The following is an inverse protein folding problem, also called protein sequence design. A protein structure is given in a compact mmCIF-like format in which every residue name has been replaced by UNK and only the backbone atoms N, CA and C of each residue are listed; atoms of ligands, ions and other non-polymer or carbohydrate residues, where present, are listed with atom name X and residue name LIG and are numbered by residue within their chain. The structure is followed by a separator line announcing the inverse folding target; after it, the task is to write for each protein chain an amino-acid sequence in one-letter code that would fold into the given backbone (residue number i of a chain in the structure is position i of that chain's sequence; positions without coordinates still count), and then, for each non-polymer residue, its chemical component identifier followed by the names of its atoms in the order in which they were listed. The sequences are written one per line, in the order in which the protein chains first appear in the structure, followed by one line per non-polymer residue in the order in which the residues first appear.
data_IF_738154847348
#
_entry.id   IF_738154847348
#
_cell.length_a   1.000
_cell.length_b   1.000
_cell.length_c   1.000
_cell.angle_alpha   90.00
_cell.angle_beta   90.00
_cell.angle_gamma   90.00
#
_symmetry.space_group_name_H-M   'P 1'
#
loop_
_entity.id
_entity.type
_entity.pdbx_description
1 polymer ?
#
# COMPACT_ATOMS: atom_id res chain seq x y z
N UNK A 1 -10.84 -16.51 2.81
CA UNK A 1 -10.27 -15.39 1.43
C UNK A 1 -9.57 -14.30 2.08
N UNK A 2 -8.32 -14.08 1.39
CA UNK A 2 -7.51 -13.04 1.71
C UNK A 2 -8.02 -11.47 1.44
N UNK A 3 -7.99 -10.42 2.03
CA UNK A 3 -8.41 -8.96 2.79
C UNK A 3 -7.36 -8.46 1.63
N UNK A 4 -7.23 -7.80 0.48
CA UNK A 4 -6.25 -7.58 -0.19
C UNK A 4 -6.70 -5.78 -0.31
N UNK A 5 -6.15 -4.98 -0.09
CA UNK A 5 -5.70 -3.34 -0.10
C UNK A 5 -4.83 -2.78 -1.14
N UNK A 6 -5.20 -1.97 -1.47
CA UNK A 6 -4.57 -0.90 -2.17
C UNK A 6 -4.07 0.30 -1.18
N UNK A 7 -2.57 0.35 -1.55
CA UNK A 7 -2.56 1.86 -0.60
C UNK A 7 -1.86 2.96 -1.68
N UNK A 8 -2.71 4.04 -2.05
CA UNK A 8 -2.99 4.38 -3.27
C UNK A 8 -2.97 6.20 -2.82
N UNK A 9 -2.18 6.96 -3.57
CA UNK A 9 -2.54 8.39 -3.77
C UNK A 9 -1.72 8.94 -4.70
N UNK A 10 -2.19 9.60 -5.36
CA UNK A 10 -1.48 10.45 -6.97
C UNK A 10 -0.18 11.50 -6.64
N UNK A 11 -0.37 12.00 -5.01
CA UNK A 11 0.93 13.22 -4.56
C UNK A 11 2.17 12.01 -4.25
N UNK A 12 3.03 12.15 -4.78
CA UNK A 12 4.19 11.40 -4.22
C UNK A 12 4.74 12.45 -2.61
N UNK A 13 5.43 11.43 -2.41
CA UNK A 13 6.13 11.51 -0.67
C UNK A 13 4.98 11.60 -0.03
N UNK A 14 3.70 11.56 0.37
CA UNK A 14 2.98 10.98 1.17
C UNK A 14 2.35 9.77 1.72
N UNK A 15 3.57 8.88 2.01
CA UNK A 15 3.61 8.28 2.73
C UNK A 15 3.32 6.85 2.48
N UNK A 16 3.10 6.71 1.42
CA UNK A 16 2.61 5.55 0.77
C UNK A 16 3.30 4.38 1.00
N UNK A 17 4.37 4.06 0.34
CA UNK A 17 5.61 2.96 0.82
C UNK A 17 5.95 2.87 2.45
N UNK A 18 6.18 3.54 2.57
CA UNK A 18 6.01 3.80 4.38
C UNK A 18 5.09 2.97 5.38
N UNK A 19 3.95 3.79 4.57
CA UNK A 19 2.44 2.55 4.55
C UNK A 19 2.06 1.07 4.96
N UNK A 20 2.89 1.01 3.62
CA UNK A 20 2.70 -0.31 3.15
C UNK A 20 3.72 -0.92 4.00
N UNK A 21 4.76 -0.86 4.29
CA UNK A 21 5.81 -1.72 5.00
C UNK A 21 5.40 -2.10 6.71
N UNK A 22 5.39 -0.55 6.76
CA UNK A 22 4.98 -1.13 8.43
C UNK A 22 3.84 -1.23 8.77
N UNK A 23 2.80 -1.10 7.67
CA UNK A 23 1.83 -1.63 8.65
C UNK A 23 1.52 -3.48 8.39
N UNK A 24 2.18 -4.11 6.96
CA UNK A 24 2.90 -5.32 6.64
C UNK A 24 3.55 -5.86 8.23
N UNK A 25 4.11 -5.14 8.21
CA UNK A 25 5.06 -5.55 9.78
C UNK A 25 4.01 -5.94 10.94
N UNK A 26 3.54 -4.77 10.94
CA UNK A 26 2.51 -4.35 12.46
C UNK A 26 1.70 -5.40 12.06
N UNK A 27 1.09 -5.87 10.82
CA UNK A 27 -0.17 -6.63 11.03
C UNK A 27 0.77 -8.26 11.09
N UNK A 28 1.63 -8.60 10.77
CA UNK A 28 2.49 -9.79 10.80
C UNK A 28 2.72 -9.90 12.71
N UNK A 29 3.21 -8.90 13.00
CA UNK A 29 3.60 -8.93 14.91
C UNK A 29 2.13 -9.07 15.48
N UNK A 30 0.91 -8.76 14.83
CA UNK A 30 -0.99 -8.62 15.69
C UNK A 30 -1.08 -10.20 15.12
N UNK A 31 -0.09 -11.00 14.86
CA UNK A 31 -0.55 -12.66 14.21
C UNK A 31 -0.84 -12.98 12.82
N UNK A 32 -1.07 -12.20 11.89
CA UNK A 32 -1.74 -12.12 10.77
C UNK A 32 -0.52 -12.35 9.68
N UNK A 33 -0.94 -13.15 8.90
CA UNK A 33 -0.25 -14.05 7.77
C UNK A 33 -0.04 -12.76 6.46
N UNK A 34 0.58 -11.76 6.43
CA UNK A 34 0.42 -10.82 5.36
C UNK A 34 1.53 -11.14 4.40
N UNK A 35 0.92 -10.88 2.81
CA UNK A 35 2.03 -10.72 1.51
C UNK A 35 1.85 -9.28 1.29
N UNK A 36 2.89 -8.38 0.83
CA UNK A 36 3.19 -6.88 0.42
C UNK A 36 3.38 -6.85 -1.26
N UNK A 37 3.14 -6.56 -1.98
CA UNK A 37 3.19 -6.19 -3.65
C UNK A 37 3.92 -5.42 -3.71
N UNK A 38 5.18 -4.72 -4.17
CA UNK A 38 5.66 -3.80 -4.38
C UNK A 38 5.31 -3.39 -6.13
N UNK A 39 4.12 -2.61 -6.41
CA UNK A 39 4.00 -2.17 -7.66
C UNK A 39 4.18 -0.95 -8.09
N UNK A 40 5.50 0.01 -7.34
CA UNK A 40 6.63 0.71 -7.89
C UNK A 40 7.89 0.16 -8.60
N UNK A 41 7.87 0.92 -9.65
CA UNK A 41 9.21 0.53 -10.34
C UNK A 41 10.17 1.26 -9.76
N UNK A 42 10.24 1.64 -8.86
CA UNK A 42 11.38 2.18 -8.32
C UNK A 42 11.77 1.28 -7.24
N UNK A 43 11.39 0.50 -6.67
CA UNK A 43 11.34 -0.83 -5.71
C UNK A 43 11.57 -0.44 -4.42
N UNK A 44 11.07 0.60 -4.17
CA UNK A 44 11.08 1.02 -2.38
C UNK A 44 10.91 0.24 -1.03
N UNK A 45 9.38 -0.01 -1.94
CA UNK A 45 8.85 -1.26 -0.67
C UNK A 45 9.76 -2.77 -0.71
N UNK A 46 10.30 -3.12 -1.63
CA UNK A 46 11.10 -4.07 -1.96
C UNK A 46 12.71 -3.59 -0.70
N UNK A 47 13.06 -2.62 -1.14
CA UNK A 47 13.93 -2.30 -0.90
C UNK A 47 13.75 -2.33 1.17
N UNK A 48 12.66 -1.58 1.41
CA UNK A 48 12.14 -0.92 2.95
C UNK A 48 11.85 -2.63 3.24
N UNK A 49 11.91 -3.19 3.16
CA UNK A 49 11.46 -4.61 3.52
C UNK A 49 12.79 -5.41 3.58
N UNK A 50 13.81 -5.35 3.18
CA UNK A 50 15.28 -5.73 3.66
C UNK A 50 15.59 -6.68 2.62
N UNK A 51 14.74 -6.93 1.16
CA UNK A 51 15.17 -7.62 -0.11
C UNK A 51 15.61 -6.66 -1.41
N UNK A 52 17.29 -6.88 -1.52
CA UNK A 52 17.50 -6.22 -2.64
C UNK A 52 17.20 -6.30 -3.80
N UNK A 53 16.47 -5.45 -4.76
CA UNK A 53 15.94 -5.32 -5.77
C UNK A 53 17.09 -5.20 -6.51
N UNK A 54 18.47 -5.04 -6.38
CA UNK A 54 19.66 -5.46 -7.72
C UNK A 54 19.27 -6.84 -7.98
N UNK A 55 19.71 -7.67 -7.23
CA UNK A 55 20.00 -9.24 -7.14
C UNK A 55 18.46 -10.00 -7.57
N UNK A 56 17.54 -9.37 -7.82
CA UNK A 56 15.89 -10.11 -7.94
C UNK A 56 16.27 -11.13 -9.86
N UNK A 57 15.86 -12.74 -9.28
CA UNK A 57 15.54 -13.14 -10.51
C UNK A 57 14.91 -13.06 -11.01
N UNK A 58 13.29 -12.74 -10.38
CA UNK A 58 12.30 -12.14 -10.80
C UNK A 58 11.41 -11.54 -10.15
N UNK A 59 11.08 -10.80 -10.56
CA UNK A 59 9.66 -9.68 -9.88
C UNK A 59 8.44 -9.86 -9.99
N UNK A 60 7.54 -8.62 -10.02
CA UNK A 60 6.24 -8.51 -10.19
C UNK A 60 6.06 -8.01 -11.34
N UNK A 61 7.38 -7.65 -12.50
CA UNK A 61 7.16 -7.38 -13.94
C UNK A 61 6.66 -8.89 -14.18
N UNK A 62 7.49 -9.59 -14.03
CA UNK A 62 7.53 -11.66 -14.58
C UNK A 62 5.89 -12.12 -14.64
N UNK A 63 5.63 -11.62 -13.12
CA UNK A 63 4.68 -12.31 -12.74
C UNK A 63 3.20 -11.41 -13.56
N UNK A 64 2.96 -10.13 -13.84
CA UNK A 64 2.21 -9.78 -14.57
C UNK A 64 1.79 -9.88 -15.98
N UNK A 65 3.57 -9.95 -16.85
CA UNK A 65 3.75 -10.33 -18.23
C UNK A 65 3.41 -11.82 -18.17
N UNK A 66 3.35 -12.72 -17.29
CA UNK A 66 2.82 -14.35 -17.50
C UNK A 66 3.90 -14.88 -17.52
N UNK A 67 5.49 -14.52 -17.50
CA UNK A 67 6.55 -15.65 -17.56
C UNK A 67 7.41 -16.08 -16.58
N UNK A 68 6.04 -15.65 -14.94
CA UNK A 68 6.34 -16.92 -14.02
C UNK A 68 4.93 -16.84 -13.06
N UNK A 69 5.10 -17.45 -12.47
CA UNK A 69 3.47 -17.58 -11.41
C UNK A 69 4.07 -17.32 -10.41
N UNK A 70 3.26 -16.82 -8.82
CA UNK A 70 3.06 -16.09 -7.66
C UNK A 70 4.33 -16.90 -6.78
N UNK A 71 4.39 -18.41 -6.92
CA UNK A 71 5.45 -18.35 -6.29
C UNK A 71 7.41 -18.44 -6.39
N UNK A 72 7.32 -18.18 -7.72
CA UNK A 72 8.19 -18.25 -8.38
C UNK A 72 8.70 -16.57 -8.44
N UNK A 73 7.99 -15.53 -7.93
CA UNK A 73 8.30 -14.32 -7.58
C UNK A 73 8.96 -13.63 -6.13
N UNK A 74 7.85 -14.83 -5.17
CA UNK A 74 7.43 -14.65 -3.33
C UNK A 74 8.65 -14.39 -3.29
N UNK A 75 8.90 -14.02 -2.24
CA UNK A 75 10.12 -14.00 -1.57
C UNK A 75 9.84 -13.59 0.11
N UNK A 76 10.30 -13.84 1.23
CA UNK A 76 10.25 -13.48 2.28
C UNK A 76 11.13 -12.48 3.21
N UNK A 77 10.50 -11.22 3.40
CA UNK A 77 10.89 -10.29 4.35
C UNK A 77 11.93 -10.41 5.04
N UNK A 78 13.35 -10.77 5.28
CA UNK A 78 14.49 -10.93 5.93
C UNK A 78 14.12 -10.76 7.78
N UNK A 79 13.39 -9.05 7.57
CA UNK A 79 13.30 -8.43 8.89
C UNK A 79 12.11 -7.98 9.35
N UNK A 80 10.60 -7.95 8.07
CA UNK A 80 9.50 -7.54 8.43
C UNK A 80 8.50 -9.04 8.94
N UNK A 81 9.49 -9.85 8.66
CA UNK A 81 8.02 -11.42 8.77
C UNK A 81 7.06 -11.77 7.94
N UNK A 82 6.81 -10.74 6.91
CA UNK A 82 5.63 -10.98 5.98
C UNK A 82 6.57 -11.42 4.73
N UNK A 83 5.77 -11.98 3.56
CA UNK A 83 6.11 -12.72 2.56
C UNK A 83 6.12 -10.92 1.50
N UNK A 84 6.95 -10.67 0.56
CA UNK A 84 6.79 -10.05 -0.51
C UNK A 84 6.63 -10.47 -2.12
N UNK A 85 6.30 -9.68 -2.95
CA UNK A 85 6.41 -10.01 -4.29
C UNK A 85 7.21 -8.18 -4.59
N UNK A 86 8.60 -8.93 -4.72
CA UNK A 86 9.49 -7.32 -5.23
C UNK A 86 9.42 -6.88 -6.56
N UNK A 87 9.57 -5.33 -6.78
CA UNK A 87 10.01 -5.00 -7.66
C UNK A 87 11.26 -3.87 -8.03
N UNK A 88 11.28 -4.24 -9.16
CA UNK A 88 12.25 -3.68 -9.37
C UNK A 88 12.15 -2.59 -11.07
N UNK A 89 13.23 -2.08 -11.71
CA UNK A 89 13.50 -0.62 -12.66
C UNK A 89 12.49 -1.70 -13.75
N UNK A 90 12.53 -2.43 -14.08
CA UNK A 90 12.15 -3.56 -14.99
C UNK A 90 10.32 -3.77 -15.34
N UNK A 91 10.32 -3.34 -14.13
CA UNK A 91 8.44 -3.28 -13.88
C UNK A 91 7.93 -2.09 -14.80
N UNK A 92 8.71 -0.82 -15.33
CA UNK A 92 8.59 0.05 -16.02
C UNK A 92 8.22 -0.27 -17.17
N UNK A 93 8.83 -1.35 -17.52
CA UNK A 93 8.41 -1.87 -19.49
C UNK A 93 6.93 -2.68 -19.05
N UNK A 94 6.55 -3.07 -18.13
CA UNK A 94 5.50 -3.38 -17.99
C UNK A 94 4.00 -2.72 -18.27
N UNK A 95 3.80 -1.26 -18.06
CA UNK A 95 2.99 -0.69 -18.45
C UNK A 95 3.06 -0.42 -20.17
N UNK A 96 4.36 -1.17 -21.06
CA UNK A 96 4.12 -0.93 -22.10
C UNK A 96 3.51 -2.20 -22.60
N UNK A 97 3.84 -3.16 -22.15
CA UNK A 97 3.73 -4.70 -22.73
C UNK A 97 2.60 -4.80 -22.29
N UNK A 98 1.76 -4.32 -21.37
CA UNK A 98 0.69 -4.83 -20.60
C UNK A 98 -0.62 -4.65 -21.40
N UNK A 99 -0.02 -3.26 -22.00
CA UNK A 99 -1.22 -2.76 -23.40
C UNK A 99 -1.97 -3.32 -24.32
N UNK A 100 -0.94 -4.57 -24.79
CA UNK A 100 -0.79 -5.57 -25.84
C UNK A 100 -1.36 -7.11 -25.08
N UNK A 101 -1.55 -7.28 -23.66
CA UNK A 101 -1.94 -8.10 -23.25
C UNK A 101 -3.61 -8.06 -23.23
N UNK A 102 -4.11 -9.47 -23.42
CA UNK A 102 -5.55 -9.72 -22.59
C UNK A 102 -5.75 -9.22 -21.21
N UNK A 103 -7.16 -8.80 -20.83
CA UNK A 103 -7.41 -8.47 -19.55
C UNK A 103 -6.29 -7.77 -18.69
N UNK A 104 -5.42 -7.01 -19.18
CA UNK A 104 -4.36 -6.35 -19.06
C UNK A 104 -4.40 -5.60 -17.58
N UNK A 105 -5.82 -4.58 -17.44
CA UNK A 105 -5.92 -4.75 -15.78
C UNK A 105 -6.46 -5.56 -14.75
N UNK A 106 -6.88 -6.60 -15.47
CA UNK A 106 -6.62 -7.89 -14.50
C UNK A 106 -5.66 -8.69 -13.95
N UNK A 107 -4.13 -8.70 -14.47
CA UNK A 107 -3.26 -9.78 -14.64
C UNK A 107 -3.24 -9.64 -13.09
N UNK A 108 -2.74 -8.89 -12.32
CA UNK A 108 -2.36 -8.83 -10.82
C UNK A 108 -3.57 -9.95 -10.36
N UNK A 109 -4.85 -9.77 -10.31
CA UNK A 109 -5.88 -10.42 -9.71
C UNK A 109 -6.16 -11.62 -10.42
N UNK A 110 -5.73 -12.01 -11.21
CA UNK A 110 -5.36 -13.45 -11.92
C UNK A 110 -4.58 -14.54 -11.10
N UNK A 111 -3.42 -13.55 -11.14
CA UNK A 111 -2.35 -14.05 -10.58
C UNK A 111 -2.58 -14.52 -9.44
N UNK A 112 -2.82 -13.84 -8.41
CA UNK A 112 -3.70 -13.80 -7.03
C UNK A 112 -4.56 -14.92 -6.80
N UNK A 113 -5.16 -15.16 -7.67
CA UNK A 113 -6.65 -16.30 -7.17
C UNK A 113 -5.93 -17.35 -6.93
N UNK A 114 -5.19 -18.09 -7.59
CA UNK A 114 -4.07 -19.34 -7.04
C UNK A 114 -4.35 -19.36 -5.76
N UNK A 115 -3.77 -17.91 -4.82
CA UNK A 115 -3.01 -18.27 -3.58
C UNK A 115 -3.84 -17.33 -1.90
N UNK A 116 -5.11 -17.29 -2.45
CA UNK A 116 -6.18 -16.99 -1.89
C UNK A 116 -6.09 -16.72 -0.10
N UNK A 117 -5.82 -18.74 -0.30
CA UNK A 117 -5.58 -19.11 1.21
C UNK A 117 -4.88 -18.73 2.04
N UNK A 118 -3.50 -18.42 1.21
CA UNK A 118 -2.40 -18.05 2.02
C UNK A 118 -2.20 -17.26 2.81
N UNK A 119 -3.19 -16.14 2.90
CA UNK A 119 -2.54 -14.87 3.48
C UNK A 119 -3.78 -14.48 4.14
N UNK A 120 -3.91 -13.49 4.95
CA UNK A 120 -5.66 -13.29 5.50
C UNK A 120 -5.36 -11.50 5.08
N UNK A 121 -4.02 -10.70 5.23
CA UNK A 121 -3.89 -9.42 3.99
C UNK A 121 -2.90 -9.70 2.94
N UNK A 122 -3.39 -8.67 2.02
CA UNK A 122 -2.44 -8.69 0.93
C UNK A 122 -2.67 -6.87 0.84
N UNK A 123 -0.84 -6.21 0.77
CA UNK A 123 -1.12 -5.18 0.73
C UNK A 123 -0.23 -4.75 -0.81
N UNK A 124 -0.90 -3.65 -1.41
CA UNK A 124 -0.26 -3.42 -2.75
C UNK A 124 -0.06 -1.96 -2.72
N UNK A 125 1.73 -1.82 -2.72
CA UNK A 125 1.84 -0.37 -2.60
C UNK A 125 2.23 -0.03 -4.25
N UNK A 126 1.02 0.70 -4.31
CA UNK A 126 0.68 1.93 -5.52
C UNK A 126 1.69 3.00 -6.03
N UNK A 127 2.20 2.67 -6.97
CA UNK A 127 2.84 4.52 -7.72
C UNK A 127 2.44 5.61 -7.39
N UNK A 128 2.92 6.61 -7.86
CA UNK A 128 2.27 7.69 -7.28
C UNK A 128 0.88 8.39 -8.82
N UNK A 129 1.41 7.98 -10.17
CA UNK A 129 0.48 7.89 -11.28
C UNK A 129 -0.79 6.81 -11.33
N UNK A 130 -1.28 7.51 -12.01
CA UNK A 130 -2.48 6.03 -12.02
C UNK A 130 -2.69 6.00 -13.69
N UNK A 131 -1.42 4.98 -13.36
CA UNK A 131 -0.87 3.96 -14.41
C UNK A 131 -1.41 2.27 -14.81
N UNK A 132 -0.99 1.60 -15.85
CA UNK A 132 -1.94 0.61 -15.62
C UNK A 132 -1.08 -0.31 -14.50
N UNK A 133 -0.11 0.24 -13.54
CA UNK A 133 0.10 -0.82 -12.56
C UNK A 133 -0.98 -0.23 -11.40
N UNK A 134 -1.36 0.63 -11.37
CA UNK A 134 -2.16 1.38 -10.37
C UNK A 134 -3.68 0.77 -10.79
N UNK A 135 -4.06 0.57 -11.86
CA UNK A 135 -5.13 -0.35 -12.33
C UNK A 135 -4.75 -1.63 -11.78
N UNK A 136 -3.74 -2.29 -11.88
CA UNK A 136 -3.95 -3.58 -11.65
C UNK A 136 -4.08 -3.74 -9.94
N UNK A 137 -3.54 -3.05 -9.58
CA UNK A 137 -4.12 -2.95 -7.98
C UNK A 137 -5.28 -2.60 -7.80
N UNK A 138 -6.21 -1.54 -8.44
CA UNK A 138 -7.27 -1.17 -8.03
C UNK A 138 -8.14 -2.60 -8.40
N UNK A 139 -8.27 -3.14 -9.61
CA UNK A 139 -8.87 -4.35 -9.95
C UNK A 139 -8.67 -5.37 -9.22
N UNK A 140 -7.93 -5.58 -8.13
CA UNK A 140 -7.42 -6.44 -7.33
C UNK A 140 -7.86 -6.14 -6.23
N UNK A 141 -8.03 -5.12 -5.87
CA UNK A 141 -8.15 -4.94 -4.33
C UNK A 141 -10.10 -4.88 -4.07
N UNK A 142 -10.29 -5.16 -2.41
CA UNK A 142 -11.29 -4.83 -2.29
C UNK A 142 -11.55 -3.78 -1.21
N UNK A 143 -10.35 -3.21 -1.16
CA UNK A 143 -10.44 -1.37 -0.23
C UNK A 143 -8.82 -0.60 -0.52
N UNK A 144 -9.47 0.67 -0.86
CA UNK A 144 -8.13 1.53 -1.20
C UNK A 144 -7.60 2.14 0.13
N UNK A 145 -6.90 2.09 0.87
CA UNK A 145 -6.02 3.01 1.90
C UNK A 145 -5.94 4.46 1.43
N UNK A 146 -5.49 5.48 1.46
CA UNK A 146 -5.62 6.70 1.17
C UNK A 146 -4.62 7.30 2.41
N UNK A 147 -2.81 7.52 2.12
CA UNK A 147 -2.18 7.90 3.02
C UNK A 147 -2.29 9.40 2.76
N UNK A 148 -2.17 10.41 3.03
CA UNK A 148 -2.57 11.71 3.03
C UNK A 148 -1.77 12.89 4.23
N UNK A 149 -0.94 13.94 3.77
CA UNK A 149 -0.87 14.58 4.86
C UNK A 149 -1.50 15.60 4.98
N UNK A 150 -1.62 16.30 5.72
CA UNK A 150 -3.01 17.60 6.33
C UNK A 150 -2.16 18.64 5.99
N UNK A 151 -2.16 18.96 4.13
CA UNK A 151 -1.79 20.14 3.83
C UNK A 151 -3.18 20.88 2.93
N UNK A 152 -2.83 21.95 2.34
CA UNK A 152 -3.91 22.75 1.86
C UNK A 152 -4.68 21.94 0.53
N UNK A 153 -3.25 21.89 -0.32
CA UNK A 153 -4.21 20.87 -1.47
C UNK A 153 -4.39 19.47 -1.27
N UNK A 154 -4.43 19.19 -0.49
CA UNK A 154 -4.67 17.93 0.24
C UNK A 154 -5.92 16.82 -0.44
N UNK A 155 -6.86 18.27 0.16
CA UNK A 155 -8.83 17.64 -0.51
C UNK A 155 -8.73 17.52 -2.01
N UNK A 156 -8.02 18.53 -2.92
CA UNK A 156 -8.40 18.56 -4.10
C UNK A 156 -7.51 17.22 -4.61
N UNK A 157 -6.56 16.98 -4.38
CA UNK A 157 -5.98 15.73 -5.11
C UNK A 157 -6.47 14.44 -4.55
N UNK A 158 -7.33 14.65 -3.42
CA UNK A 158 -8.09 13.50 -2.64
C UNK A 158 -9.39 13.17 -3.64
N UNK A 159 -9.77 14.39 -4.27
CA UNK A 159 -11.24 14.47 -5.40
C UNK A 159 -10.86 13.75 -6.37
N UNK A 160 -9.68 13.79 -7.34
CA UNK A 160 -9.38 13.26 -8.24
C UNK A 160 -9.01 11.57 -8.20
N UNK A 161 -8.69 11.20 -6.71
CA UNK A 161 -8.32 9.99 -7.00
C UNK A 161 -9.87 9.57 -6.29
N UNK A 162 -10.62 9.83 -5.61
CA UNK A 162 -12.10 9.52 -5.23
C UNK A 162 -12.39 9.05 -6.40
N UNK A 163 -12.40 10.05 -7.59
CA UNK A 163 -12.90 10.27 -8.64
C UNK A 163 -13.02 9.18 -9.87
N UNK A 164 -11.28 8.91 -9.72
CA UNK A 164 -10.61 7.53 -10.25
C UNK A 164 -11.36 5.86 -9.52
N UNK A 165 -11.48 6.05 -8.31
CA UNK A 165 -11.69 5.12 -7.62
C UNK A 165 -12.90 4.61 -7.97
N UNK A 166 -13.83 5.34 -7.99
CA UNK A 166 -15.47 5.56 -8.51
C UNK A 166 -15.69 5.19 -10.00
N UNK A 167 -14.95 5.79 -10.41
CA UNK A 167 -14.44 4.35 -12.21
C UNK A 167 -14.14 3.31 -12.18
N UNK A 168 -13.23 2.55 -11.58
CA UNK A 168 -13.00 1.71 -11.01
C UNK A 168 -13.64 0.86 -10.85
N UNK A 169 -14.47 0.85 -9.64
CA UNK A 169 -15.57 0.35 -8.73
C UNK A 169 -17.20 0.33 -9.94
N UNK A 170 -17.50 1.44 -10.71
CA UNK A 170 -18.47 1.07 -12.07
C UNK A 170 -18.16 0.01 -13.18
N UNK A 171 -16.57 0.06 -13.42
CA UNK A 171 -16.39 -0.43 -14.99
C UNK A 171 -15.51 -1.74 -14.59
N UNK A 172 -14.49 -1.56 -13.67
CA UNK A 172 -13.84 -3.20 -13.04
C UNK A 172 -13.69 -3.66 -12.13
N UNK A 173 -14.04 -3.23 -10.82
CA UNK A 173 -14.17 -3.99 -9.83
C UNK A 173 -15.14 -3.64 -8.68
N UNK A 174 -16.09 -4.00 -8.70
CA UNK A 174 -17.48 -3.62 -8.09
C UNK A 174 -17.33 -3.78 -6.73
N UNK A 175 -16.46 -4.75 -6.16
CA UNK A 175 -16.05 -4.95 -4.94
C UNK A 175 -14.93 -3.49 -4.36
N UNK A 176 -14.92 -3.13 -4.87
CA UNK A 176 -13.42 -2.19 -4.70
C UNK A 176 -14.17 -1.18 -4.14
N UNK A 177 -13.70 -0.51 -2.36
CA UNK A 177 -14.41 0.45 -1.51
C UNK A 177 -13.02 1.19 -1.24
N UNK A 178 -13.80 2.30 -0.80
CA UNK A 178 -12.23 3.07 0.43
C UNK A 178 -12.66 2.56 1.43
N UNK A 179 -11.68 1.93 2.28
CA UNK A 179 -11.65 1.42 3.44
C UNK A 179 -11.19 2.78 5.06
N UNK A 180 -10.39 3.45 4.35
CA UNK A 180 -10.11 5.05 5.17
C UNK A 180 -8.87 5.84 4.55
N UNK A 181 -8.94 6.81 5.24
CA UNK A 181 -7.72 8.30 4.88
C UNK A 181 -7.05 7.81 6.48
N UNK A 182 -5.65 7.53 5.99
CA UNK A 182 -4.58 7.63 6.97
C UNK A 182 -3.86 9.48 7.02
N UNK A 183 -4.08 9.76 7.97
CA UNK A 183 -3.38 10.93 7.90
C UNK A 183 -1.67 10.71 8.39
N UNK A 184 -1.04 11.03 7.48
CA UNK A 184 0.50 11.09 8.22
C UNK A 184 1.32 12.18 8.07
N UNK A 185 2.84 12.22 8.75
CA UNK A 185 3.18 13.20 8.58
C UNK A 185 2.46 14.24 9.68
N UNK A 186 1.79 13.93 10.51
CA UNK A 186 0.72 14.53 11.26
C UNK A 186 1.89 15.74 12.51
N UNK A 187 1.81 17.03 12.47
CA UNK A 187 1.69 17.43 13.60
C UNK A 187 0.90 18.50 14.12
N UNK A 188 0.07 18.04 15.63
CA UNK A 188 -1.03 18.97 16.23
C UNK A 188 -0.69 20.37 16.57
N UNK A 189 0.62 20.51 16.14
CA UNK A 189 1.22 22.16 16.50
C UNK A 189 0.88 22.93 15.77
N UNK A 190 1.00 22.65 14.31
CA UNK A 190 0.33 23.43 13.00
C UNK A 190 -1.54 23.48 12.57
N UNK A 191 -1.29 24.22 12.77
CA UNK A 191 -3.04 25.36 12.91
C UNK A 191 -3.75 24.51 11.54
N UNK A 192 -2.75 24.79 10.58
CA UNK A 192 -3.45 24.57 9.06
C UNK A 192 -3.87 22.83 9.15
N UNK A 193 -2.82 21.80 9.42
CA UNK A 193 -2.76 20.79 9.66
C UNK A 193 -4.31 20.13 10.41
N UNK A 194 -4.09 21.06 11.59
CA UNK A 194 -5.61 20.95 12.03
C UNK A 194 -7.03 21.11 11.78
N UNK A 195 -6.84 22.52 11.18
CA UNK A 195 -7.90 22.88 10.02
C UNK A 195 -8.52 21.55 9.19
N UNK A 196 -7.36 20.74 8.29
CA UNK A 196 -7.77 20.09 7.07
C UNK A 196 -8.17 18.99 7.76
N UNK A 197 -7.59 18.50 8.93
CA UNK A 197 -7.83 17.29 9.69
C UNK A 197 -9.42 17.24 10.02
N UNK A 198 -9.31 18.22 10.71
CA UNK A 198 -11.42 18.59 11.07
C UNK A 198 -12.10 18.95 9.91
N UNK A 199 -11.43 19.35 8.51
CA UNK A 199 -12.82 19.38 7.20
C UNK A 199 -12.60 17.57 6.62
N UNK A 200 -11.66 16.92 6.90
CA UNK A 200 -11.35 15.29 6.42
C UNK A 200 -12.42 14.37 7.00
N UNK A 201 -12.61 14.39 8.47
CA UNK A 201 -13.46 14.38 9.43
C UNK A 201 -14.67 14.75 9.35
N UNK A 202 -15.48 16.16 9.09
CA UNK A 202 -16.65 16.37 8.41
C UNK A 202 -17.14 15.52 6.85
N UNK A 203 -16.31 15.77 6.09
CA UNK A 203 -16.62 15.43 5.14
C UNK A 203 -16.61 13.63 4.58
N UNK A 204 -15.62 13.24 5.51
CA UNK A 204 -15.30 11.30 5.26
C UNK A 204 -16.22 10.73 6.34
N UNK A 205 -16.00 11.25 6.98
CA UNK A 205 -16.70 10.87 8.87
C UNK A 205 -16.36 9.50 9.19
N UNK A 206 -16.74 8.17 9.62
CA UNK A 206 -15.93 6.95 9.52
C UNK A 206 -14.79 6.79 9.28
N UNK A 207 -14.70 6.68 7.62
CA UNK A 207 -13.72 6.60 6.64
C UNK A 207 -12.40 7.43 7.02
N UNK A 208 -12.31 8.13 7.80
CA UNK A 208 -11.11 8.61 8.65
C UNK A 208 -10.96 8.03 9.42
N UNK A 209 -9.30 7.56 9.25
CA UNK A 209 -8.98 6.48 10.53
C UNK A 209 -8.30 7.24 11.72
N UNK A 210 -8.84 6.89 12.72
CA UNK A 210 -8.93 7.45 14.54
C UNK A 210 -6.95 7.24 14.73
N UNK A 211 -6.39 6.25 13.92
CA UNK A 211 -4.64 6.50 14.08
C UNK A 211 -4.25 7.49 12.81
N UNK A 212 -3.10 7.64 13.58
CA UNK A 212 -2.46 9.30 13.10
C UNK A 212 -1.13 9.07 13.12
N UNK A 213 -0.21 8.86 12.09
CA UNK A 213 1.18 9.10 12.07
C UNK A 213 1.72 9.98 11.78
N UNK A 214 2.45 10.14 13.24
CA UNK A 214 3.13 11.82 13.49
C UNK A 214 4.48 11.75 12.18
N UNK A 215 4.96 13.01 12.32
CA UNK A 215 6.09 12.67 11.45
C UNK A 215 7.36 12.61 12.16
N UNK A 216 8.27 11.32 11.91
CA UNK A 216 8.99 10.60 12.79
C UNK A 216 10.55 10.34 12.01
N UNK A 217 11.80 10.76 12.22
CA UNK A 217 12.94 10.47 11.75
C UNK A 217 12.90 9.07 12.03
N UNK A 218 12.80 8.29 12.59
CA UNK A 218 12.93 6.39 12.82
C UNK A 218 12.45 6.02 11.36
N UNK A 219 11.05 6.50 11.53
CA UNK A 219 10.20 5.65 10.12
C UNK A 219 11.11 6.30 8.91
N UNK A 220 12.09 7.43 8.56
CA UNK A 220 12.49 7.89 8.02
C UNK A 220 13.97 7.22 7.25
N UNK A 221 14.35 7.12 8.70
CA UNK A 221 15.71 6.60 8.74
C UNK A 221 16.03 4.53 8.48
N UNK A 222 14.31 4.24 8.89
CA UNK A 222 14.36 2.87 8.59
C UNK A 222 14.58 1.98 7.33
N UNK A 223 13.95 2.92 6.30
CA UNK A 223 14.11 2.03 4.75
C UNK A 223 15.66 2.30 4.27
N UNK A 224 16.96 2.87 5.30
CA UNK A 224 17.85 2.81 4.63
C UNK A 224 19.04 1.70 5.29
N UNK A 225 18.13 0.97 6.14
CA UNK A 225 18.21 -0.43 6.79
C UNK A 225 17.91 -1.60 6.70
N UNK A 226 16.86 -1.48 5.41
CA UNK A 226 16.56 -2.28 4.78
C UNK A 226 15.38 -3.41 5.69
N UNK A 227 14.83 -1.88 7.10
CA UNK A 227 14.22 -2.87 7.89
C UNK A 227 12.56 -1.96 7.88
N UNK A 228 11.49 -2.40 8.20
CA UNK A 228 9.99 -1.77 8.85
C UNK A 228 10.71 -0.92 10.23
N UNK A 229 9.91 0.53 10.03
CA UNK A 229 10.30 1.40 11.36
C UNK A 229 9.41 0.86 12.36
N UNK A 230 8.84 -0.31 12.32
CA UNK A 230 7.95 -0.96 13.87
C UNK A 230 8.89 -2.03 13.63
N UNK A 231 9.97 -2.17 13.29
CA UNK A 231 11.01 -3.77 13.57
C UNK A 231 12.50 -2.73 14.00
N UNK A 232 12.69 -1.76 13.46
CA UNK A 232 13.93 -0.73 13.05
C UNK A 232 13.82 0.35 14.86
N UNK A 233 12.78 0.41 15.47
CA UNK A 233 12.41 1.12 16.44
C UNK A 233 11.13 1.10 16.91
N UNK A 234 10.61 0.04 18.11
CA UNK A 234 9.59 -0.34 18.53
C UNK A 234 8.86 1.15 19.53
N UNK A 235 9.78 1.55 19.81
CA UNK A 235 9.73 2.62 20.88
C UNK A 235 8.93 4.01 20.29
N UNK A 236 9.72 4.18 19.27
CA UNK A 236 9.34 5.57 18.58
C UNK A 236 8.02 5.46 17.98
N UNK A 237 7.34 7.06 18.22
CA UNK A 237 5.97 7.16 17.97
C UNK A 237 5.19 6.61 17.01
N UNK A 238 6.03 6.79 15.87
CA UNK A 238 6.02 6.58 14.36
C UNK A 238 5.30 4.74 14.36
N UNK A 239 6.64 4.21 15.12
CA UNK A 239 6.21 2.87 15.20
C UNK A 239 4.56 2.55 15.98
N UNK A 240 4.72 3.18 17.17
CA UNK A 240 3.42 3.02 17.88
C UNK A 240 2.11 3.26 16.96
N UNK A 241 2.27 4.50 16.48
CA UNK A 241 0.84 4.63 15.60
C UNK A 241 0.64 3.79 14.63
N UNK A 242 1.63 2.76 13.76
CA UNK A 242 1.43 2.14 13.03
C UNK A 242 1.35 0.60 13.31
N UNK A 243 1.62 0.95 14.59
CA UNK A 243 0.73 -0.97 15.94
C UNK A 243 -0.75 -0.48 16.01
N UNK A 244 -1.15 0.36 16.19
CA UNK A 244 -2.60 1.24 16.46
C UNK A 244 -3.19 1.55 15.34
N UNK A 245 -2.73 1.65 14.06
CA UNK A 245 -3.25 1.71 12.59
C UNK A 245 -3.21 0.16 12.42
N UNK A 246 -2.61 -0.67 12.34
CA UNK A 246 -2.55 -2.07 12.33
C UNK A 246 -3.83 -2.84 13.50
N UNK A 247 -4.52 -2.41 14.17
CA UNK A 247 -5.09 -3.28 15.26
C UNK A 247 -6.65 -2.42 14.74
N UNK A 248 -6.57 -1.33 14.27
CA UNK A 248 -7.74 -0.66 13.59
C UNK A 248 -8.07 -1.52 11.63
N UNK A 249 -6.76 -1.15 11.00
CA UNK A 249 -7.46 -2.15 9.79
C UNK A 249 -7.95 -3.91 10.58
N UNK A 250 -7.60 -4.87 11.08
CA UNK A 250 -8.05 -6.16 11.37
C UNK A 250 -9.08 -5.65 11.74
N UNK A 251 -9.75 -4.91 12.75
CA UNK A 251 -11.21 -4.75 13.12
C UNK A 251 -12.15 -3.99 12.05
N UNK A 252 -11.58 -3.05 11.50
CA UNK A 252 -12.50 -2.30 9.98
C UNK A 252 -12.65 -3.83 8.76
N UNK A 253 -11.01 -4.66 8.98
CA UNK A 253 -11.79 -5.56 7.57
C UNK A 253 -12.61 -6.75 8.34
N UNK A 254 -12.68 -7.00 9.27
CA UNK A 254 -13.89 -7.75 9.51
C UNK A 254 -15.16 -7.46 9.07
N UNK A 255 -15.96 -6.28 8.75
CA UNK A 255 -16.94 -5.74 8.10
C UNK A 255 -16.68 -5.22 6.91
N UNK A 256 -15.57 -5.69 6.32
CA UNK A 256 -15.32 -5.52 4.56
C UNK A 256 -15.25 -6.46 3.76
#
# INVERSE_FOLDING_TARGET
MAKIFCVANQKGGVGKTTTCVNLAAALHQAGQRVLLIDLDPQGNATMGSGVDKRGLKSSVYHLLVGMVDLAGVRVPSPTGGYDVLPANRDLAGAEVELVNLDQREKRLRNALAAFDADYDFVLIDCPPSLSMLTLNGLCCANGVIIPMQCEYYALEGLSDLVNTIKKVHANLNRDLKIIGLLRVMFDPRVTLQQQVSAQLEGHFGDKVFRAIVPRNVRLAEAPSHGMPGVVFDRAAKGAQAYMAFAHEMIERAKTF
#
